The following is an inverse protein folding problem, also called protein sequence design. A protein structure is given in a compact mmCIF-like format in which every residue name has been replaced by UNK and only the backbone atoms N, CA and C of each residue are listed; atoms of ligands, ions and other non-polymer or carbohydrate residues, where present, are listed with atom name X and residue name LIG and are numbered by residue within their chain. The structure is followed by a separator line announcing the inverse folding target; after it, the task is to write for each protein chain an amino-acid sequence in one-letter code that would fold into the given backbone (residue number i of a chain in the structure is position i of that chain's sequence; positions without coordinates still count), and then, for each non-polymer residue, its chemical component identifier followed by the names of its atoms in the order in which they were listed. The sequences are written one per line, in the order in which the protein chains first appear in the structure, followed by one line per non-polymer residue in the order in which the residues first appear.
data_IF_389806712869
#
_entry.id   IF_389806712869
#
_cell.length_a   1.000
_cell.length_b   1.000
_cell.length_c   1.000
_cell.angle_alpha   90.00
_cell.angle_beta   90.00
_cell.angle_gamma   90.00
#
_symmetry.space_group_name_H-M   'P 1'
#
loop_
_entity.id
_entity.type
_entity.pdbx_description
1 polymer ?
#
# COMPACT_ATOMS: atom_id res chain seq x y z
N UNK A 1 2.62 31.82 -7.49
CA UNK A 1 2.55 30.61 -7.85
C UNK A 1 1.23 30.33 -7.51
N UNK A 2 -0.06 30.04 -8.50
CA UNK A 2 -0.78 29.83 -7.90
C UNK A 2 -1.25 28.14 -7.80
N UNK A 3 -1.11 27.77 -6.57
CA UNK A 3 -1.67 26.75 -6.41
C UNK A 3 -3.00 26.45 -6.20
N UNK A 4 -3.38 25.17 -7.48
CA UNK A 4 -4.95 25.04 -7.86
C UNK A 4 -5.53 24.42 -7.37
N UNK A 5 -6.25 25.15 -5.96
CA UNK A 5 -6.99 24.28 -4.28
C UNK A 5 -7.73 23.83 -5.82
N UNK A 6 -8.53 22.21 -5.03
CA UNK A 6 -9.35 21.83 -4.80
C UNK A 6 -10.15 20.97 -6.36
N UNK A 7 -9.92 19.68 -6.72
CA UNK A 7 -10.33 18.63 -7.87
C UNK A 7 -10.88 17.39 -7.00
N UNK A 8 -10.19 17.16 -5.28
CA UNK A 8 -11.25 16.79 -4.46
C UNK A 8 -12.19 16.60 -3.85
N UNK A 9 -13.36 15.70 -3.96
CA UNK A 9 -14.60 15.67 -2.91
C UNK A 9 -14.11 15.91 -1.59
N UNK A 10 -13.11 15.41 -1.19
CA UNK A 10 -13.57 15.39 0.27
C UNK A 10 -12.01 16.98 0.73
N UNK A 11 -12.59 16.80 1.99
CA UNK A 11 -11.77 18.27 3.18
C UNK A 11 -10.34 18.15 2.90
N UNK A 12 -9.54 19.53 2.77
CA UNK A 12 -8.26 19.35 3.15
C UNK A 12 -7.59 18.40 4.61
N UNK A 13 -8.03 18.43 5.60
CA UNK A 13 -7.77 18.24 6.83
C UNK A 13 -7.88 16.84 6.56
N UNK A 14 -9.12 15.68 5.95
CA UNK A 14 -9.45 14.56 5.79
C UNK A 14 -8.03 13.87 4.79
N UNK A 15 -7.95 14.83 4.11
CA UNK A 15 -6.61 14.14 3.11
C UNK A 15 -5.27 14.33 3.50
N UNK A 16 -5.02 14.93 4.11
CA UNK A 16 -4.14 15.61 5.07
C UNK A 16 -4.04 14.12 6.32
N UNK A 17 -4.79 13.76 7.25
CA UNK A 17 -4.87 12.99 8.22
C UNK A 17 -4.51 11.02 7.23
N UNK A 18 -5.29 11.14 6.11
CA UNK A 18 -5.25 10.21 5.40
C UNK A 18 -3.82 9.95 4.91
N UNK A 19 -3.49 10.41 4.36
CA UNK A 19 -2.12 10.87 3.85
C UNK A 19 -0.81 10.57 4.92
N UNK A 20 -1.11 11.24 5.99
CA UNK A 20 0.28 10.92 7.05
C UNK A 20 -0.56 9.00 7.41
N UNK A 21 -1.68 8.69 7.85
CA UNK A 21 -1.88 7.48 8.00
C UNK A 21 -0.77 6.41 6.61
N UNK A 22 -1.13 6.99 5.41
CA UNK A 22 -0.57 6.02 4.27
C UNK A 22 1.02 6.42 4.78
N UNK A 23 1.34 6.97 4.60
CA UNK A 23 2.79 7.75 4.87
C UNK A 23 3.43 6.38 5.82
N UNK A 24 2.88 6.58 7.17
CA UNK A 24 3.20 5.74 8.50
C UNK A 24 3.30 4.06 8.17
N UNK A 25 2.01 3.62 7.29
CA UNK A 25 2.18 2.13 6.58
C UNK A 25 3.15 2.00 5.92
N UNK A 26 3.21 2.66 4.78
CA UNK A 26 4.26 2.71 3.77
C UNK A 26 5.69 2.51 4.30
N UNK A 27 6.19 3.35 5.45
CA UNK A 27 7.32 3.06 6.08
C UNK A 27 7.34 2.29 6.67
N UNK A 28 6.91 1.31 7.84
CA UNK A 28 6.80 0.68 8.23
C UNK A 28 6.85 -0.82 7.51
N UNK A 29 6.25 -0.67 6.35
CA UNK A 29 6.00 -1.73 5.00
C UNK A 29 7.59 -1.71 4.37
N UNK A 30 8.48 -0.52 4.13
CA UNK A 30 9.61 -0.68 3.96
C UNK A 30 10.69 -1.31 4.41
N UNK A 31 10.43 -0.56 5.75
CA UNK A 31 11.28 -1.24 7.04
C UNK A 31 11.46 -2.68 7.11
N UNK A 32 10.44 -3.42 7.12
CA UNK A 32 9.93 -5.00 7.34
C UNK A 32 10.67 -5.58 5.79
N UNK A 33 9.99 -5.08 4.85
CA UNK A 33 10.81 -5.59 3.18
C UNK A 33 12.83 -5.62 3.32
N UNK A 34 13.17 -4.16 4.34
CA UNK A 34 14.32 -4.35 4.12
C UNK A 34 14.80 -5.19 4.91
N UNK A 35 14.36 -5.50 6.29
CA UNK A 35 15.04 -6.40 7.06
C UNK A 35 14.62 -7.98 6.52
N UNK A 36 13.84 -8.43 5.90
CA UNK A 36 13.91 -9.63 4.91
C UNK A 36 14.81 -9.76 3.88
N UNK A 37 15.11 -8.51 3.14
CA UNK A 37 16.27 -8.62 2.33
C UNK A 37 17.81 -9.42 2.92
N UNK A 38 18.15 -8.81 3.99
CA UNK A 38 19.60 -9.20 4.95
C UNK A 38 19.27 -10.71 5.14
N UNK A 39 18.36 -10.87 5.60
CA UNK A 39 18.29 -12.65 6.07
C UNK A 39 18.27 -13.40 4.93
N UNK A 40 17.63 -12.72 3.52
CA UNK A 40 17.87 -13.89 2.56
C UNK A 40 18.97 -13.82 2.17
N UNK A 41 19.84 -13.04 2.11
CA UNK A 41 21.27 -12.67 1.98
C UNK A 41 22.41 -13.46 2.33
N UNK A 42 22.55 -14.17 3.64
CA UNK A 42 23.02 -14.76 5.31
C UNK A 42 22.73 -15.99 4.97
N UNK A 43 21.81 -17.14 4.13
CA UNK A 43 21.59 -18.21 4.40
C UNK A 43 22.33 -19.18 3.27
N UNK A 44 23.55 -19.57 3.09
CA UNK A 44 23.69 -20.77 3.07
C UNK A 44 23.22 -21.88 3.10
N UNK A 45 22.87 -22.34 1.68
CA UNK A 45 22.07 -23.12 1.65
C UNK A 45 22.43 -24.77 1.87
N UNK A 46 22.08 -25.82 2.69
CA UNK A 46 23.07 -26.81 2.85
C UNK A 46 22.12 -27.76 2.26
N UNK A 47 22.21 -28.54 1.04
CA UNK A 47 21.17 -29.33 0.33
C UNK A 47 20.65 -30.23 1.25
N UNK A 48 21.42 -30.81 2.47
CA UNK A 48 20.51 -31.98 2.52
C UNK A 48 19.21 -31.28 3.98
N UNK A 49 19.66 -30.24 4.15
CA UNK A 49 17.79 -29.79 4.53
C UNK A 49 17.04 -29.09 3.65
N UNK A 50 16.73 -29.42 2.63
CA UNK A 50 16.15 -28.76 1.93
C UNK A 50 14.26 -29.12 1.53
N UNK A 51 14.17 -30.36 1.93
CA UNK A 51 12.84 -30.29 2.13
C UNK A 51 11.88 -29.34 2.86
N UNK A 52 12.20 -28.87 4.10
CA UNK A 52 11.77 -27.87 4.98
C UNK A 52 11.95 -26.54 4.64
N UNK A 53 13.35 -25.94 3.98
CA UNK A 53 13.19 -25.14 3.96
C UNK A 53 12.94 -24.27 2.40
N UNK A 54 12.73 -25.40 1.47
CA UNK A 54 11.96 -24.75 0.18
C UNK A 54 10.39 -24.38 0.56
N UNK A 55 9.19 -24.94 1.71
CA UNK A 55 8.12 -25.16 2.18
C UNK A 55 8.57 -23.25 3.09
N UNK A 56 9.74 -23.32 3.60
CA UNK A 56 9.74 -21.59 4.55
C UNK A 56 10.27 -20.54 3.31
N UNK A 57 11.12 -21.20 2.59
CA UNK A 57 11.31 -20.11 1.04
C UNK A 57 10.27 -19.34 0.30
N UNK A 58 8.87 -20.62 -0.05
CA UNK A 58 7.83 -20.17 -0.95
C UNK A 58 7.00 -19.68 0.04
N UNK A 59 7.29 -19.47 1.55
CA UNK A 59 6.30 -18.67 2.62
C UNK A 59 6.76 -17.17 2.70
N UNK A 60 8.26 -16.98 2.53
CA UNK A 60 8.76 -15.88 2.87
C UNK A 60 8.61 -14.97 1.25
N UNK A 61 8.72 -15.79 0.14
CA UNK A 61 8.45 -14.97 -1.36
C UNK A 61 7.24 -14.43 -1.47
N UNK A 62 6.36 -15.62 -0.93
CA UNK A 62 4.74 -14.97 -1.27
C UNK A 62 4.80 -13.94 -0.15
N UNK A 63 5.55 -13.83 0.85
CA UNK A 63 4.83 -12.55 1.80
C UNK A 63 5.48 -11.23 1.84
N UNK A 64 6.85 -11.59 0.43
CA UNK A 64 7.49 -10.70 0.10
C UNK A 64 6.69 -9.75 -0.72
N UNK A 65 5.93 -10.75 -2.41
CA UNK A 65 5.26 -10.44 -2.73
C UNK A 65 3.76 -9.38 -2.24
N UNK A 66 3.34 -9.80 -1.18
CA UNK A 66 2.05 -9.22 -0.62
C UNK A 66 2.40 -7.94 -0.16
N UNK A 67 3.51 -7.75 0.48
CA UNK A 67 3.92 -6.46 0.94
C UNK A 67 4.44 -5.39 -0.25
N UNK A 68 5.18 -6.22 -0.88
CA UNK A 68 5.56 -5.33 -2.12
C UNK A 68 4.39 -4.36 -2.70
N UNK A 69 3.11 -5.52 -2.63
CA UNK A 69 1.66 -5.24 -3.58
C UNK A 69 1.26 -4.49 -2.72
N UNK A 70 0.98 -4.24 -1.76
CA UNK A 70 0.51 -3.61 -0.63
C UNK A 70 1.15 -2.00 -0.69
N UNK A 71 2.81 -1.79 -0.53
CA UNK A 71 3.66 -0.77 -1.30
C UNK A 71 3.07 -0.04 -1.94
N UNK A 72 2.72 -0.40 -2.86
CA UNK A 72 2.14 0.10 -4.44
C UNK A 72 1.25 0.50 -4.31
N UNK A 73 0.27 -0.19 -3.53
CA UNK A 73 -1.38 0.21 -3.41
C UNK A 73 -1.39 1.64 -2.73
N UNK A 74 -0.50 1.75 -1.82
CA UNK A 74 -0.10 2.81 -0.83
C UNK A 74 0.54 3.76 -1.79
N UNK A 75 1.27 3.60 -2.14
CA UNK A 75 2.18 4.43 -3.37
C UNK A 75 0.87 5.48 -4.16
N UNK A 76 -0.03 4.82 -4.67
CA UNK A 76 -1.08 4.48 -5.70
C UNK A 76 -2.49 6.00 -4.73
N UNK A 77 -2.16 5.56 -3.81
CA UNK A 77 -3.35 6.12 -2.93
C UNK A 77 -2.64 7.54 -2.63
N UNK A 78 -1.61 7.55 -2.02
CA UNK A 78 -0.77 8.81 -1.90
C UNK A 78 -0.77 9.79 -3.43
N UNK A 79 -0.33 9.18 -4.68
CA UNK A 79 -0.10 10.12 -5.71
C UNK A 79 -1.50 10.42 -6.58
N UNK A 80 -2.63 9.74 -6.18
CA UNK A 80 -4.34 10.36 -5.97
C UNK A 80 -4.74 11.21 -5.10
N UNK A 81 -4.08 11.20 -3.96
CA UNK A 81 -3.45 12.57 -3.22
C UNK A 81 -3.33 13.95 -3.54
N UNK A 82 -2.47 13.91 -4.03
CA UNK A 82 -1.87 14.61 -5.16
C UNK A 82 -2.10 15.12 -6.23
N UNK A 83 -2.47 14.08 -7.05
CA UNK A 83 -3.07 14.72 -7.85
C UNK A 83 -5.12 14.91 -7.97
N UNK A 84 -5.19 14.96 -7.04
CA UNK A 84 -6.98 15.09 -6.68
C UNK A 84 -7.96 14.23 -6.78
N UNK A 85 -7.62 13.41 -7.09
CA UNK A 85 -8.43 12.12 -7.40
C UNK A 85 -8.69 11.00 -6.94
N UNK A 86 -7.92 11.04 -5.23
CA UNK A 86 -8.50 10.43 -4.53
C UNK A 86 -9.41 10.13 -4.15
N UNK A 87 -10.16 8.78 -3.64
CA UNK A 87 -11.14 8.21 -3.42
C UNK A 87 -12.14 8.29 -4.69
N UNK A 88 -11.54 8.28 -6.10
CA UNK A 88 -12.40 8.06 -7.15
C UNK A 88 -12.17 6.28 -8.16
N UNK A 89 -13.87 5.62 -7.90
CA UNK A 89 -13.82 3.96 -8.23
C UNK A 89 -13.03 3.76 -9.40
N UNK A 90 -12.31 2.88 -9.90
CA UNK A 90 -11.75 2.91 -10.91
C UNK A 90 -12.75 2.32 -11.58
N UNK A 91 -13.37 1.30 -11.61
CA UNK A 91 -14.79 0.79 -12.39
C UNK A 91 -16.19 1.82 -12.30
N UNK A 92 -16.54 2.58 -11.57
CA UNK A 92 -17.88 3.48 -12.35
C UNK A 92 -17.47 4.84 -12.34
N UNK A 93 -15.84 5.55 -11.76
CA UNK A 93 -15.68 6.91 -11.74
C UNK A 93 -16.51 7.56 -10.17
N UNK A 94 -17.60 7.31 -9.46
CA UNK A 94 -18.23 7.50 -8.43
C UNK A 94 -17.08 7.79 -7.44
N UNK A 95 -17.50 8.72 -6.62
CA UNK A 95 -16.59 9.07 -5.43
C UNK A 95 -17.00 8.21 -4.15
N UNK A 96 -15.76 7.90 -3.74
CA UNK A 96 -16.08 6.61 -2.39
C UNK A 96 -16.50 7.60 -1.34
N UNK A 97 -17.25 6.70 -0.32
CA UNK A 97 -17.66 7.63 0.69
C UNK A 97 -16.67 7.16 1.74
N UNK A 98 -16.26 8.75 2.32
CA UNK A 98 -15.62 8.83 3.57
C UNK A 98 -15.00 8.13 4.33
N UNK A 99 -16.73 7.67 5.08
CA UNK A 99 -16.11 6.53 6.14
C UNK A 99 -15.69 4.82 5.63
N UNK A 100 -15.62 4.66 4.30
CA UNK A 100 -14.45 3.58 3.50
C UNK A 100 -13.68 4.17 3.50
N UNK A 101 -13.18 4.98 3.11
CA UNK A 101 -11.63 5.56 3.26
C UNK A 101 -11.04 5.54 4.31
N UNK A 102 -12.14 5.80 5.68
CA UNK A 102 -11.27 5.85 6.90
C UNK A 102 -10.86 4.27 7.40
N UNK A 103 -11.76 3.17 7.32
CA UNK A 103 -11.45 2.31 7.66
C UNK A 103 -10.79 1.59 6.52
N UNK A 104 -10.53 1.50 5.05
CA UNK A 104 -9.79 1.30 3.90
C UNK A 104 -8.90 2.47 3.19
N UNK A 105 -8.41 3.01 3.40
CA UNK A 105 -7.62 4.20 2.62
C UNK A 105 -6.83 3.93 1.10
N UNK A 106 -6.89 2.96 1.06
CA UNK A 106 -6.15 1.75 0.17
C UNK A 106 -7.39 1.64 -1.19
N UNK A 107 -8.67 1.87 -0.51
CA UNK A 107 -9.93 1.29 -1.60
C UNK A 107 -9.78 2.26 -3.06
N UNK A 108 -9.53 1.23 -4.10
CA UNK A 108 -9.97 1.61 -5.33
C UNK A 108 -10.99 1.85 -5.92
N UNK A 109 -12.04 0.94 -5.55
CA UNK A 109 -13.54 0.84 -5.85
C UNK A 109 -14.43 0.95 -5.01
N UNK A 110 -15.97 1.72 -5.13
CA UNK A 110 -16.73 2.00 -4.14
C UNK A 110 -17.64 0.50 -3.48
N UNK A 111 -18.05 0.61 -2.74
CA UNK A 111 -19.01 -0.15 -1.91
C UNK A 111 -20.42 -1.28 -3.04
N UNK A 112 -20.31 -0.43 -4.16
CA UNK A 112 -21.54 -0.26 -4.90
C UNK A 112 -21.12 -1.62 -6.26
N UNK A 113 -19.55 -1.62 -6.11
CA UNK A 113 -19.05 -2.17 -7.21
C UNK A 113 -18.29 -3.45 -7.03
#
# INVERSE_FOLDING_TARGET
MQNSIQKSSYSQDFLAKQKEKLEAELSTLQAKSDSYSEVRESQEINPEEAAGEVAERFNTQATGAFENKKIEEIKGALLRIDDGVYGKCLNCNAWIPEGRLEFVPTATKCANC
#
